data_IF_667843833619
#
_entry.id   IF_667843833619
#
_cell.length_a   1.000
_cell.length_b   1.000
_cell.length_c   1.000
_cell.angle_alpha   90.00
_cell.angle_beta   90.00
_cell.angle_gamma   90.00
#
_symmetry.space_group_name_H-M   'P 1'
#
loop_
_entity.id
_entity.type
_entity.pdbx_description
1 polymer ?
#
# COMPACT_ATOMS: atom_id res chain seq x y z
N UNK A 1 1.67 -29.36 -29.88
CA UNK A 1 1.26 -28.81 -28.00
C UNK A 1 0.56 -28.29 -28.11
N UNK A 2 -0.45 -28.84 -27.20
CA UNK A 2 -1.88 -28.22 -26.79
C UNK A 2 -1.10 -26.88 -25.57
N UNK A 3 -1.83 -25.74 -26.11
CA UNK A 3 -1.25 -24.50 -25.29
C UNK A 3 -3.01 -24.43 -24.64
N UNK A 4 -2.78 -25.38 -23.54
CA UNK A 4 -3.61 -25.21 -22.60
C UNK A 4 -3.65 -23.40 -22.32
N UNK A 5 -5.02 -22.37 -22.89
CA UNK A 5 -4.75 -21.25 -22.39
C UNK A 5 -5.07 -21.35 -20.83
N UNK A 6 -4.00 -20.82 -19.93
CA UNK A 6 -3.96 -20.47 -18.42
C UNK A 6 -4.61 -19.04 -18.78
N UNK A 7 -5.98 -19.52 -17.95
CA UNK A 7 -6.70 -18.71 -17.46
C UNK A 7 -6.49 -17.82 -16.07
N UNK A 8 -6.75 -16.96 -16.07
CA UNK A 8 -6.16 -16.34 -14.75
C UNK A 8 -7.55 -14.93 -14.06
N UNK A 9 -8.37 -15.34 -13.35
CA UNK A 9 -9.53 -14.36 -12.72
C UNK A 9 -8.94 -13.41 -11.59
N UNK A 10 -8.71 -12.50 -12.27
CA UNK A 10 -8.20 -10.93 -12.23
C UNK A 10 -9.57 -10.03 -11.51
N UNK A 11 -9.08 -9.80 -10.15
CA UNK A 11 -10.49 -9.14 -9.25
C UNK A 11 -9.28 -7.69 -9.18
N UNK A 12 -10.24 -6.54 -9.38
CA UNK A 12 -9.49 -5.53 -9.43
C UNK A 12 -10.42 -4.73 -8.14
N UNK A 13 -10.16 -3.99 -7.41
CA UNK A 13 -10.79 -3.15 -5.99
C UNK A 13 -10.52 -1.68 -6.39
N UNK A 14 -11.03 -1.55 -7.37
CA UNK A 14 -11.38 0.36 -7.17
C UNK A 14 -11.99 1.06 -8.16
N UNK A 15 -12.38 2.05 -7.95
CA UNK A 15 -13.71 2.76 -8.11
C UNK A 15 -13.35 3.83 -9.33
N UNK A 16 -12.50 3.75 -9.78
CA UNK A 16 -12.32 5.31 -11.34
C UNK A 16 -12.64 4.56 -12.57
N UNK A 17 -14.02 4.43 -13.01
CA UNK A 17 -14.04 3.98 -14.72
C UNK A 17 -13.20 4.36 -15.47
N UNK A 18 -12.70 5.21 -15.45
CA UNK A 18 -11.53 5.95 -16.47
C UNK A 18 -9.88 5.19 -16.46
N UNK A 19 -9.88 4.66 -15.16
CA UNK A 19 -8.78 3.57 -14.96
C UNK A 19 -8.97 2.58 -15.77
N UNK A 20 -9.75 2.20 -15.66
CA UNK A 20 -10.93 0.49 -15.85
C UNK A 20 -9.66 -0.19 -16.65
N UNK A 21 -9.93 0.51 -18.16
CA UNK A 21 -9.72 0.15 -19.23
C UNK A 21 -7.69 0.72 -19.36
N UNK A 22 -7.17 1.35 -18.81
CA UNK A 22 -5.72 1.56 -18.77
C UNK A 22 -5.29 0.54 -17.83
N UNK A 23 -5.80 0.16 -16.95
CA UNK A 23 -5.46 -0.91 -15.81
C UNK A 23 -5.53 -2.59 -16.55
N UNK A 24 -6.46 -2.39 -17.05
CA UNK A 24 -6.80 -3.65 -17.78
C UNK A 24 -5.95 -4.09 -19.02
N UNK A 25 -5.68 -3.25 -19.92
CA UNK A 25 -4.72 -3.51 -20.52
C UNK A 25 -3.28 -3.71 -20.53
N UNK A 26 -3.00 -2.99 -19.38
CA UNK A 26 -1.91 -2.87 -18.73
C UNK A 26 -1.72 -4.45 -17.89
N UNK A 27 -2.70 -4.97 -17.47
CA UNK A 27 -2.32 -5.96 -16.80
C UNK A 27 -2.19 -7.14 -17.95
N UNK A 28 -3.08 -6.92 -19.21
CA UNK A 28 -3.12 -7.98 -20.66
C UNK A 28 -1.63 -7.71 -21.00
N UNK A 29 -0.94 -6.49 -21.17
CA UNK A 29 0.42 -5.97 -21.42
C UNK A 29 1.97 -7.29 -20.82
N UNK A 30 1.29 -7.03 -19.37
CA UNK A 30 1.96 -7.58 -18.22
C UNK A 30 1.86 -9.40 -18.33
N UNK A 31 1.12 -9.83 -18.47
CA UNK A 31 0.44 -11.10 -18.67
C UNK A 31 0.03 -11.82 -20.02
N UNK A 32 1.28 -11.96 -21.03
CA UNK A 32 0.29 -11.97 -22.61
C UNK A 32 0.51 -13.59 -22.97
N UNK A 33 0.78 -14.27 -21.98
CA UNK A 33 0.57 -15.51 -21.81
C UNK A 33 -0.39 -16.15 -21.18
N UNK A 34 -2.06 -15.44 -20.55
CA UNK A 34 -2.48 -15.56 -19.89
C UNK A 34 -3.41 -15.30 -20.55
N UNK A 35 -5.03 -15.75 -20.55
CA UNK A 35 -6.35 -15.29 -20.67
C UNK A 35 -6.59 -14.64 -19.30
N UNK A 36 -6.86 -13.23 -19.36
CA UNK A 36 -7.07 -12.66 -18.01
C UNK A 36 -9.24 -12.89 -18.08
N UNK A 37 -9.42 -12.95 -16.95
CA UNK A 37 -11.49 -12.58 -16.93
C UNK A 37 -11.00 -11.54 -15.73
N UNK A 38 -11.08 -10.30 -16.09
CA UNK A 38 -11.11 -9.23 -15.25
C UNK A 38 -12.18 -8.70 -14.97
N UNK A 39 -12.40 -8.90 -13.32
CA UNK A 39 -13.84 -8.29 -12.63
C UNK A 39 -13.59 -7.52 -11.45
N UNK A 40 -14.09 -6.19 -12.21
CA UNK A 40 -14.13 -4.63 -11.01
C UNK A 40 -15.42 -4.87 -9.80
N UNK A 41 -14.84 -4.68 -8.52
CA UNK A 41 -15.61 -4.60 -7.67
C UNK A 41 -15.43 -3.15 -6.81
N UNK A 42 -16.03 -2.61 -6.32
CA UNK A 42 -16.27 -1.08 -5.47
C UNK A 42 -16.29 -1.56 -4.04
N UNK A 43 -17.00 -2.16 -3.49
CA UNK A 43 -17.33 -2.41 -2.18
C UNK A 43 -17.01 -3.91 -1.32
N UNK A 44 -16.88 -3.63 -0.10
CA UNK A 44 -16.11 -4.55 0.27
C UNK A 44 -16.96 -6.03 0.83
N UNK A 45 -18.40 -5.73 0.18
CA UNK A 45 -19.07 -7.25 0.38
C UNK A 45 -19.01 -7.85 -1.09
N UNK A 46 -19.00 -7.08 -2.07
CA UNK A 46 -18.44 -7.96 -3.22
C UNK A 46 -17.23 -8.76 -2.96
N UNK A 47 -15.90 -8.13 -2.88
CA UNK A 47 -14.79 -8.64 -2.70
C UNK A 47 -14.58 -9.67 -1.84
N UNK A 48 -15.26 -9.88 -0.73
CA UNK A 48 -15.47 -11.01 0.06
C UNK A 48 -16.11 -11.80 -0.50
N UNK A 49 -17.17 -11.45 -1.11
CA UNK A 49 -18.14 -12.76 -1.68
C UNK A 49 -17.48 -13.47 -2.90
N UNK A 50 -16.80 -12.73 -3.53
CA UNK A 50 -16.48 -13.28 -5.26
C UNK A 50 -15.10 -14.00 -4.74
N UNK A 51 -14.13 -13.96 -3.42
CA UNK A 51 -12.76 -15.07 -2.93
C UNK A 51 -14.15 -15.83 -2.11
N UNK A 52 -14.82 -15.65 -1.56
CA UNK A 52 -15.60 -17.00 -0.64
C UNK A 52 -16.42 -17.98 -1.74
N UNK A 53 -16.84 -17.38 -2.72
CA UNK A 53 -17.06 -18.42 -4.42
C UNK A 53 -15.71 -18.87 -4.93
N UNK A 54 -14.48 -18.57 -4.52
CA UNK A 54 -13.38 -19.11 -4.88
C UNK A 54 -12.89 -18.25 -6.76
N UNK A 55 -13.68 -17.65 -6.96
CA UNK A 55 -14.00 -16.71 -8.31
C UNK A 55 -12.74 -15.97 -8.73
N UNK A 56 -11.48 -16.24 -7.72
CA UNK A 56 -10.46 -14.86 -7.89
C UNK A 56 -9.06 -15.63 -7.24
N UNK A 57 -8.35 -15.48 -8.40
CA UNK A 57 -7.13 -15.73 -8.54
C UNK A 57 -6.09 -14.74 -8.20
N UNK A 58 -6.17 -13.64 -8.60
CA UNK A 58 -5.10 -12.26 -8.17
C UNK A 58 -6.27 -11.15 -7.50
N UNK A 59 -6.07 -10.69 -6.50
CA UNK A 59 -6.89 -9.31 -6.04
C UNK A 59 -5.58 -7.94 -6.33
N UNK A 60 -6.18 -7.16 -6.93
CA UNK A 60 -5.26 -6.03 -7.55
C UNK A 60 -6.14 -4.87 -6.67
N UNK A 61 -5.16 -4.08 -6.18
CA UNK A 61 -5.99 -2.83 -5.57
C UNK A 61 -4.25 -1.79 -5.38
N UNK A 62 -5.08 -0.38 -5.21
CA UNK A 62 -4.21 0.64 -5.20
C UNK A 62 -4.27 0.94 -3.90
N UNK A 63 -2.85 1.55 -2.84
CA UNK A 63 -2.50 1.55 -1.66
C UNK A 63 -3.91 3.06 -1.01
N UNK A 64 -3.52 4.25 -1.86
CA UNK A 64 -4.70 5.33 -1.79
C UNK A 64 -6.58 5.31 -1.65
N UNK A 65 -6.78 3.93 -3.10
CA UNK A 65 -8.03 3.77 -2.63
C UNK A 65 -8.46 2.88 -1.83
N UNK A 66 -7.40 1.83 -1.19
CA UNK A 66 -7.62 1.12 -0.45
C UNK A 66 -7.84 1.60 1.00
N UNK A 67 -6.81 2.34 1.79
CA UNK A 67 -6.82 3.43 2.46
C UNK A 67 -7.80 4.31 3.12
N UNK A 68 -8.38 4.78 1.94
CA UNK A 68 -9.73 5.62 1.79
C UNK A 68 -10.72 5.56 1.76
N UNK A 69 -11.24 3.84 1.65
CA UNK A 69 -12.13 3.54 1.73
C UNK A 69 -13.18 2.94 2.61
N UNK A 70 -14.51 3.62 2.71
CA UNK A 70 -14.74 3.90 4.59
C UNK A 70 -15.37 2.59 4.79
N UNK A 71 -15.56 1.11 3.69
CA UNK A 71 -15.90 -0.01 4.59
C UNK A 71 -14.63 -1.00 4.91
N UNK A 72 -13.14 -0.59 4.59
CA UNK A 72 -12.33 -1.33 5.01
C UNK A 72 -11.52 -0.72 5.95
N UNK A 73 -11.97 -1.42 7.25
CA UNK A 73 -12.35 -1.22 8.57
C UNK A 73 -10.32 -2.12 8.86
N UNK A 74 -9.71 -2.29 9.80
CA UNK A 74 -9.05 -3.43 10.21
C UNK A 74 -9.53 -5.28 10.02
N UNK A 75 -10.88 -5.14 10.85
CA UNK A 75 -11.54 -6.20 11.02
C UNK A 75 -11.88 -6.80 9.52
N UNK A 76 -12.42 -5.51 8.74
CA UNK A 76 -12.47 -6.29 6.88
C UNK A 76 -11.13 -6.86 6.86
N UNK A 77 -10.24 -6.29 6.65
CA UNK A 77 -8.71 -6.43 6.65
C UNK A 77 -8.29 -7.79 7.04
N UNK A 78 -8.44 -7.67 7.90
CA UNK A 78 -7.86 -9.57 8.59
C UNK A 78 -9.00 -10.21 7.88
N UNK A 79 -10.27 -10.54 7.94
CA UNK A 79 -11.48 -11.27 7.35
C UNK A 79 -10.90 -11.64 5.67
N UNK A 80 -10.77 -10.73 5.44
CA UNK A 80 -10.56 -10.46 3.86
C UNK A 80 -8.87 -11.13 3.50
N UNK A 81 -7.95 -11.01 4.36
CA UNK A 81 -6.88 -11.34 3.76
C UNK A 81 -6.78 -13.13 4.94
N UNK A 82 -7.43 -13.61 5.43
CA UNK A 82 -7.49 -15.02 5.68
C UNK A 82 -8.19 -16.03 4.90
N UNK A 83 -9.56 -15.13 3.79
CA UNK A 83 -10.44 -15.77 2.90
C UNK A 83 -9.15 -15.69 1.81
N UNK A 84 -8.38 -15.12 1.29
CA UNK A 84 -7.53 -14.97 0.73
C UNK A 84 -6.60 -16.42 0.82
N UNK A 85 -5.94 -16.54 2.07
CA UNK A 85 -5.12 -17.51 2.54
C UNK A 85 -6.05 -18.76 2.02
N UNK A 86 -7.17 -19.00 2.28
CA UNK A 86 -7.88 -19.97 2.50
C UNK A 86 -8.07 -20.56 1.15
N UNK A 87 -8.73 -19.05 0.26
CA UNK A 87 -8.50 -20.08 -1.35
C UNK A 87 -7.57 -19.43 -2.22
N UNK A 88 -5.97 -19.43 -1.69
CA UNK A 88 -4.87 -19.07 -2.51
C UNK A 88 -4.85 -18.12 -3.33
N UNK A 89 -5.72 -17.10 -3.31
CA UNK A 89 -5.66 -15.91 -3.37
C UNK A 89 -4.69 -14.85 -3.48
N UNK A 90 -3.62 -14.23 -5.00
CA UNK A 90 -2.90 -13.45 -4.76
C UNK A 90 -2.93 -12.19 -4.48
N UNK A 91 -2.47 -11.37 -3.45
CA UNK A 91 -3.18 -9.48 -3.78
C UNK A 91 -1.95 -8.95 -4.09
N UNK A 92 -1.91 -8.24 -4.70
CA UNK A 92 -1.09 -7.23 -5.27
C UNK A 92 -1.67 -5.83 -5.35
N UNK A 93 -0.18 -4.88 -4.26
CA UNK A 93 -0.97 -4.02 -4.06
C UNK A 93 -0.15 -2.80 -4.88
N UNK A 94 -0.47 -1.92 -5.77
CA UNK A 94 -0.31 -1.04 -6.31
C UNK A 94 -0.01 0.31 -4.97
N UNK A 95 1.42 0.69 -5.03
CA UNK A 95 1.70 1.81 -3.92
C UNK A 95 2.50 3.11 -4.85
N UNK A 96 2.03 4.30 -4.53
CA UNK A 96 3.01 5.12 -4.72
C UNK A 96 4.08 5.76 -4.21
N UNK A 97 4.31 6.50 -4.82
CA UNK A 97 5.81 7.30 -4.05
C UNK A 97 5.43 7.55 -2.51
N UNK A 98 5.70 6.77 -1.67
CA UNK A 98 5.71 6.97 -0.68
C UNK A 98 7.19 7.25 0.71
N UNK A 99 6.87 7.86 1.50
CA UNK A 99 8.15 7.95 2.89
C UNK A 99 8.25 6.83 2.95
N UNK A 100 9.63 6.56 3.30
CA UNK A 100 10.13 5.84 4.00
C UNK A 100 9.07 5.01 4.92
N UNK A 101 9.04 5.71 6.07
CA UNK A 101 8.18 5.27 7.45
C UNK A 101 7.12 4.31 7.27
N UNK A 102 6.42 5.27 6.14
CA UNK A 102 4.75 4.93 6.05
C UNK A 102 4.95 3.81 5.03
N UNK A 103 6.04 3.54 3.72
CA UNK A 103 6.53 2.20 3.29
C UNK A 103 6.17 0.63 3.55
N UNK A 104 7.43 1.57 4.85
CA UNK A 104 7.63 0.54 5.97
C UNK A 104 6.51 -0.42 6.29
N UNK A 105 5.43 0.22 7.23
CA UNK A 105 4.13 -0.32 7.63
C UNK A 105 2.80 -0.54 6.55
N UNK A 106 3.71 -0.10 5.23
CA UNK A 106 2.66 -0.62 4.27
C UNK A 106 3.04 -2.29 3.87
N UNK A 107 4.12 -2.27 3.81
CA UNK A 107 5.08 -4.01 4.00
C UNK A 107 4.30 -4.90 4.70
N UNK A 108 4.25 -4.07 5.99
CA UNK A 108 4.07 -4.83 7.23
C UNK A 108 2.71 -5.80 7.05
N UNK A 109 1.32 -5.10 5.73
CA UNK A 109 0.14 -5.54 5.64
C UNK A 109 0.38 -7.42 4.50
N UNK A 110 1.89 -7.32 4.08
CA UNK A 110 2.26 -8.41 3.93
C UNK A 110 1.12 -9.27 2.41
N UNK A 111 1.03 -8.14 1.48
CA UNK A 111 0.32 -8.62 0.04
C UNK A 111 1.74 -9.45 -0.59
N UNK A 112 1.14 -10.25 -1.55
CA UNK A 112 1.88 -11.22 -2.12
C UNK A 112 2.66 -10.46 -3.12
N UNK A 113 2.53 -9.44 -3.43
CA UNK A 113 3.25 -8.44 -4.43
C UNK A 113 3.46 -7.28 -3.87
N UNK A 114 3.75 -6.12 -3.53
CA UNK A 114 3.81 -4.88 -3.80
C UNK A 114 4.38 -4.06 -4.79
N UNK A 115 3.97 -3.78 -5.40
CA UNK A 115 4.62 -2.76 -6.45
C UNK A 115 4.53 -1.04 -6.92
N UNK A 116 5.93 -0.55 -7.10
CA UNK A 116 5.42 0.85 -7.00
C UNK A 116 5.01 1.49 -8.57
N UNK A 117 3.68 2.52 -8.64
CA UNK A 117 4.06 3.12 -9.98
C UNK A 117 5.56 3.47 -10.16
N UNK A 118 6.42 3.54 -9.99
CA UNK A 118 7.87 3.80 -10.50
C UNK A 118 8.39 2.64 -11.04
N UNK A 119 7.86 1.08 -10.92
CA UNK A 119 8.32 0.00 -11.46
C UNK A 119 8.50 0.52 -13.29
N UNK A 120 9.47 -0.37 -13.83
CA UNK A 120 9.22 -0.46 -15.08
C UNK A 120 8.47 -1.35 -15.79
N UNK A 121 7.65 -1.20 -16.34
CA UNK A 121 7.16 -2.19 -16.86
C UNK A 121 7.51 -3.73 -17.22
N UNK A 122 8.89 -3.71 -17.87
CA UNK A 122 9.76 -4.72 -18.26
C UNK A 122 10.39 -5.46 -17.02
N UNK A 123 10.74 -4.95 -15.94
CA UNK A 123 10.56 -5.50 -14.73
C UNK A 123 9.34 -6.20 -13.84
N UNK A 124 8.38 -5.63 -14.16
CA UNK A 124 6.79 -6.28 -14.03
C UNK A 124 6.17 -7.34 -14.53
N UNK A 125 6.98 -7.79 -15.69
CA UNK A 125 6.38 -8.04 -16.61
C UNK A 125 7.04 -9.61 -16.26
N UNK A 126 8.23 -9.67 -15.27
CA UNK A 126 8.77 -10.36 -15.06
C UNK A 126 8.14 -11.11 -13.45
N UNK A 127 8.01 -10.26 -12.60
CA UNK A 127 7.75 -10.27 -10.93
C UNK A 127 5.70 -10.81 -11.18
N UNK A 128 5.12 -10.28 -12.11
CA UNK A 128 3.69 -10.77 -12.25
C UNK A 128 3.86 -12.63 -12.12
N UNK A 129 4.03 -12.55 -13.55
CA UNK A 129 4.32 -14.14 -13.86
C UNK A 129 4.90 -14.87 -12.69
N UNK A 130 5.81 -14.26 -12.19
CA UNK A 130 6.48 -15.24 -11.38
C UNK A 130 5.60 -15.77 -10.00
N UNK A 131 4.65 -14.64 -9.68
CA UNK A 131 3.63 -14.08 -8.60
C UNK A 131 2.76 -15.69 -8.94
N UNK A 132 2.37 -15.78 -10.31
CA UNK A 132 1.08 -16.65 -10.16
C UNK A 132 2.26 -18.41 -10.52
N UNK A 133 3.01 -18.72 -11.06
CA UNK A 133 3.97 -19.74 -10.62
C UNK A 133 4.35 -20.21 -9.21
N UNK A 134 4.72 -19.31 -8.47
CA UNK A 134 4.91 -19.31 -7.16
C UNK A 134 3.80 -20.24 -6.09
N UNK A 135 4.66 -21.31 -5.80
CA UNK A 135 3.86 -22.68 -4.65
C UNK A 135 4.38 -21.69 -3.40
N UNK A 136 3.66 -21.43 -2.70
CA UNK A 136 3.67 -20.56 -1.64
C UNK A 136 3.66 -18.86 -1.81
N UNK A 137 2.52 -18.53 -0.58
CA UNK A 137 2.88 -17.32 -0.78
C UNK A 137 3.40 -16.25 0.37
N UNK A 138 4.88 -15.88 -0.19
CA UNK A 138 5.48 -15.20 0.92
C UNK A 138 5.58 -13.88 0.49
N UNK A 139 5.52 -13.32 0.84
CA UNK A 139 5.13 -11.25 0.71
C UNK A 139 6.30 -10.94 -0.09
N UNK A 140 6.34 -10.89 -1.20
CA UNK A 140 7.58 -10.01 -2.00
C UNK A 140 6.95 -8.64 -2.30
N UNK A 141 8.12 -7.80 -2.91
CA UNK A 141 7.78 -6.14 -3.52
C UNK A 141 8.81 -6.41 -4.52
N UNK A 142 8.36 -5.37 -5.69
CA UNK A 142 9.08 -5.11 -7.10
C UNK A 142 10.74 -4.94 -6.88
N UNK A 143 11.31 -4.34 -8.00
CA UNK A 143 13.21 -4.29 -7.55
C UNK A 143 13.20 -2.83 -7.28
N UNK A 144 11.90 -1.80 -7.69
CA UNK A 144 12.11 -0.26 -8.00
C UNK A 144 12.42 -0.27 -5.89
N UNK A 145 11.04 -0.98 -5.39
CA UNK A 145 10.84 -1.08 -3.82
C UNK A 145 11.90 -1.52 -2.98
N UNK A 146 12.63 -2.54 -3.73
CA UNK A 146 13.77 -3.25 -3.12
C UNK A 146 14.53 -2.30 -3.29
N UNK A 147 15.17 -1.74 -4.59
CA UNK A 147 15.93 -0.19 -4.62
C UNK A 147 15.84 1.00 -3.50
N UNK A 148 14.62 1.21 -3.14
CA UNK A 148 14.39 2.37 -2.21
C UNK A 148 14.67 1.86 -0.78
N UNK A 149 14.21 0.37 -0.44
CA UNK A 149 14.21 -0.14 0.87
C UNK A 149 15.46 -0.39 0.80
N UNK A 150 16.48 -0.82 0.29
CA UNK A 150 18.05 -0.99 1.23
C UNK A 150 18.90 0.59 0.84
N UNK A 151 18.49 1.56 -0.28
CA UNK A 151 18.95 3.08 0.40
C UNK A 151 18.80 3.93 1.24
N UNK A 152 17.57 3.50 1.75
CA UNK A 152 16.93 4.39 2.94
C UNK A 152 17.41 3.49 4.62
N UNK A 153 17.42 2.23 4.32
CA UNK A 153 18.27 1.28 5.49
C UNK A 153 19.48 1.73 6.13
N UNK A 154 20.51 2.68 5.42
CA UNK A 154 21.51 3.52 5.94
C UNK A 154 21.45 5.07 6.60
N UNK A 155 20.30 5.46 5.97
CA UNK A 155 19.86 7.00 6.66
C UNK A 155 18.68 6.89 7.81
N UNK A 156 18.79 5.59 8.58
CA UNK A 156 17.49 5.90 9.30
C UNK A 156 17.40 6.14 10.89
N UNK A 157 17.00 7.17 11.58
CA UNK A 157 16.24 6.69 12.63
C UNK A 157 15.14 6.72 12.88
N UNK A 158 14.33 6.11 13.54
CA UNK A 158 12.86 5.79 13.85
C UNK A 158 12.34 7.01 14.83
N UNK A 159 11.46 7.57 14.58
CA UNK A 159 10.91 8.49 15.63
C UNK A 159 11.14 8.34 16.64
N UNK A 160 11.65 9.20 17.69
CA UNK A 160 11.77 9.67 19.08
C UNK A 160 10.02 9.53 19.36
N UNK A 161 9.72 8.74 20.58
CA UNK A 161 8.59 8.77 21.05
C UNK A 161 7.65 10.29 21.17
N UNK A 162 9.10 11.56 21.35
CA UNK A 162 8.76 13.06 21.37
C UNK A 162 8.65 13.52 19.87
N UNK A 163 9.15 13.09 19.30
CA UNK A 163 9.20 13.46 17.38
C UNK A 163 7.82 13.29 16.70
N UNK A 164 6.84 11.82 17.71
CA UNK A 164 6.26 10.85 17.21
C UNK A 164 4.73 12.11 17.46
N UNK A 165 5.05 12.09 18.63
CA UNK A 165 3.82 13.14 19.74
C UNK A 165 3.46 14.31 18.88
N UNK A 166 4.67 15.19 18.35
CA UNK A 166 4.21 16.66 17.92
C UNK A 166 4.26 16.65 16.58
N UNK A 167 4.27 15.00 16.13
CA UNK A 167 3.40 15.56 14.59
C UNK A 167 2.39 15.14 14.72
N UNK A 168 1.90 14.34 15.62
CA UNK A 168 0.44 13.57 16.17
C UNK A 168 -0.37 14.46 16.15
N UNK A 169 0.31 15.73 17.33
CA UNK A 169 -0.55 16.92 17.96
C UNK A 169 -0.91 17.91 16.38
N UNK A 170 0.05 17.93 15.91
CA UNK A 170 0.53 19.11 14.39
C UNK A 170 -1.31 18.58 13.50
N UNK A 171 -1.38 17.26 13.49
CA UNK A 171 -2.39 16.58 12.80
C UNK A 171 -3.71 16.63 12.94
N UNK A 172 -3.76 17.01 14.64
CA UNK A 172 -5.00 16.99 15.41
C UNK A 172 -5.69 18.81 15.30
N UNK A 173 -4.38 19.27 14.74
CA UNK A 173 -4.40 20.97 14.56
C UNK A 173 -4.08 22.19 15.42
N UNK A 174 -3.39 21.39 16.40
CA UNK A 174 -2.62 21.99 17.21
C UNK A 174 -1.28 23.28 16.44
N UNK A 175 -1.35 24.08 16.58
CA UNK A 175 0.07 24.89 16.44
C UNK A 175 1.30 24.54 16.92
N UNK A 176 2.69 25.13 16.46
CA UNK A 176 3.87 24.26 17.20
C UNK A 176 3.79 25.35 18.43
N UNK A 177 2.85 26.74 18.72
CA UNK A 177 2.89 27.68 19.85
C UNK A 177 1.77 26.98 20.59
N UNK A 178 0.99 26.40 20.25
CA UNK A 178 -0.10 25.56 21.54
C UNK A 178 0.63 24.51 22.09
N UNK A 179 1.12 23.85 20.93
CA UNK A 179 2.11 22.90 22.06
C UNK A 179 3.03 22.87 22.74
N UNK A 180 3.59 23.76 22.11
CA UNK A 180 4.87 24.47 22.93
C UNK A 180 4.10 24.74 24.80
N UNK A 181 3.09 25.34 24.42
CA UNK A 181 2.75 25.82 25.93
C UNK A 181 2.07 24.65 26.66
N UNK A 182 1.32 23.84 25.79
CA UNK A 182 1.05 22.60 26.27
C UNK A 182 1.94 21.63 27.11
N UNK A 183 3.44 21.58 26.54
CA UNK A 183 4.72 20.84 26.88
C UNK A 183 5.70 21.55 27.61
N UNK A 184 4.90 22.86 28.04
CA UNK A 184 5.96 23.40 28.86
C UNK A 184 7.12 23.41 28.36
N UNK A 185 7.34 23.86 27.21
CA UNK A 185 8.55 23.80 25.99
C UNK A 185 8.55 25.38 24.92
N UNK A 186 10.07 25.93 24.88
CA UNK A 186 9.88 26.87 23.80
C UNK A 186 9.52 26.43 22.24
N UNK A 187 8.77 27.29 21.76
CA UNK A 187 8.49 27.11 20.36
C UNK A 187 9.70 26.58 19.51
N UNK A 188 10.47 27.09 19.55
CA UNK A 188 12.04 26.78 19.22
C UNK A 188 12.16 25.14 19.02
N UNK A 189 11.79 24.24 20.50
CA UNK A 189 11.88 23.24 20.89
C UNK A 189 10.90 22.60 19.80
N UNK A 190 9.71 22.44 20.10
CA UNK A 190 8.66 22.20 19.06
C UNK A 190 8.76 22.45 17.41
N UNK A 191 9.64 23.25 17.08
CA UNK A 191 9.98 24.13 15.75
C UNK A 191 11.51 22.66 15.35
N UNK A 192 12.07 22.41 15.79
CA UNK A 192 12.99 21.27 16.16
C UNK A 192 12.77 20.34 15.71
N UNK A 193 11.63 19.70 16.86
CA UNK A 193 11.25 18.33 16.90
C UNK A 193 10.32 18.02 15.60
N UNK A 194 9.83 18.97 15.06
CA UNK A 194 9.02 18.63 13.91
C UNK A 194 10.29 18.66 12.54
N UNK A 195 11.11 19.39 12.85
CA UNK A 195 11.84 19.71 11.31
C UNK A 195 12.70 18.28 11.55
N UNK A 196 13.30 17.68 12.39
CA UNK A 196 13.53 16.46 13.10
C UNK A 196 12.70 15.20 12.26
N UNK A 197 11.73 15.21 12.71
CA UNK A 197 10.84 14.41 12.24
C UNK A 197 10.71 14.46 11.11
N UNK A 198 10.39 15.18 10.74
CA UNK A 198 9.93 15.61 9.41
C UNK A 198 11.25 15.04 7.92
N UNK A 199 12.23 15.87 8.49
CA UNK A 199 13.62 15.05 7.31
C UNK A 199 13.72 13.09 7.92
N UNK A 200 13.82 12.75 9.00
CA UNK A 200 13.90 11.33 8.89
C UNK A 200 12.38 10.30 8.48
N UNK A 201 11.43 11.30 8.42
CA UNK A 201 10.44 10.81 7.53
C UNK A 201 10.63 11.05 5.46
N UNK A 202 11.22 11.91 5.55
CA UNK A 202 11.25 12.48 4.25
C UNK A 202 10.24 13.17 3.54
N UNK A 203 10.17 13.84 4.58
CA UNK A 203 8.37 14.66 4.29
C UNK A 203 9.25 16.22 3.94
N UNK A 204 8.53 16.63 2.89
CA UNK A 204 9.26 18.34 1.98
C UNK A 204 8.26 19.40 2.77
N UNK A 205 6.94 18.89 3.19
CA UNK A 205 5.77 20.26 3.57
C UNK A 205 4.80 19.18 4.77
N UNK A 206 3.82 20.16 4.91
CA UNK A 206 2.73 20.40 5.72
C UNK A 206 1.95 19.31 5.23
N UNK A 207 1.05 19.42 3.97
CA UNK A 207 0.76 18.42 3.02
C UNK A 207 1.36 17.18 3.12
N UNK A 208 1.93 16.81 3.30
CA UNK A 208 2.46 15.31 3.01
C UNK A 208 2.62 14.83 4.30
N UNK A 209 3.33 15.76 5.49
CA UNK A 209 2.78 15.29 6.63
C UNK A 209 1.84 14.95 7.32
N UNK A 210 0.78 15.69 6.87
CA UNK A 210 -0.63 15.53 7.24
C UNK A 210 -1.17 14.03 6.58
N UNK A 211 -1.26 13.70 4.98
CA UNK A 211 -1.41 12.42 4.67
C UNK A 211 -0.49 11.46 5.52
N UNK A 212 0.76 11.47 5.91
CA UNK A 212 1.68 10.72 6.45
C UNK A 212 1.08 10.01 7.72
N UNK A 213 0.40 10.68 8.73
CA UNK A 213 -0.11 10.69 10.03
C UNK A 213 -1.46 10.61 10.02
N UNK A 214 -2.34 10.73 9.09
CA UNK A 214 -3.95 10.43 8.73
C UNK A 214 -3.47 8.89 8.05
N UNK A 215 -2.61 8.38 7.01
CA UNK A 215 -2.19 6.85 6.60
C UNK A 215 -1.96 6.31 8.05
N UNK A 216 -1.27 6.82 8.67
CA UNK A 216 -0.40 5.54 10.05
C UNK A 216 -1.75 5.53 10.80
N UNK A 217 -2.60 6.39 11.10
CA UNK A 217 -3.74 5.97 12.10
C UNK A 217 -4.76 5.29 11.69
N UNK A 218 -4.88 5.24 10.41
CA UNK A 218 -5.98 4.56 9.71
C UNK A 218 -5.28 3.15 9.57
N UNK A 219 -4.15 2.48 9.67
CA UNK A 219 -3.60 1.67 9.87
C UNK A 219 -3.22 1.06 11.49
N UNK A 220 -3.48 2.09 12.11
CA UNK A 220 -3.48 1.06 13.74
C UNK A 220 -5.07 1.05 14.08
N UNK A 221 -5.80 1.43 13.91
CA UNK A 221 -7.08 1.52 13.92
C UNK A 221 -7.91 -0.12 13.29
#
# INVERSE_FOLDING_TARGET
MNNTERIVRVMVFYKINIFKEIIFRALQDLLPDYVLNITQVDSTEQALAAVADNNVDVFFTEFNYLLNHKEWSAEVSSRFTSLCKTHHVRRVLLVPELPYGLLKKVLEMKFELTISQQDELTELKKELPALLMADGQKPSISSWLRRVMRSSSRARSILSAREWEVLHLIVEGFSTTEIARHRNRSVSTIATQKHNAMKKLNLSNHSELIKYVQAVGKMEE
#
